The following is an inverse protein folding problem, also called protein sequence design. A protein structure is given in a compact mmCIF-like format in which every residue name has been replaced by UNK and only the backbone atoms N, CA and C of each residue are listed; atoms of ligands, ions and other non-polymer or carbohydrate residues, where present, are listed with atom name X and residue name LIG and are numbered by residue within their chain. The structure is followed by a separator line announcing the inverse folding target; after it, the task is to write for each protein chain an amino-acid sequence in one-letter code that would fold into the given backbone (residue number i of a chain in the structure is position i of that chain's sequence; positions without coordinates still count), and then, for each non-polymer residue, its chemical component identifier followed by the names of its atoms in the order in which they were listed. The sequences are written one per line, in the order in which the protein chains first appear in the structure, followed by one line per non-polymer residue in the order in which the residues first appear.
data_IF_917356994725
#
_entry.id   IF_917356994725
#
_cell.length_a   1.000
_cell.length_b   1.000
_cell.length_c   1.000
_cell.angle_alpha   90.00
_cell.angle_beta   90.00
_cell.angle_gamma   90.00
#
_symmetry.space_group_name_H-M   'P 1'
#
loop_
_entity.id
_entity.type
_entity.pdbx_description
1 polymer ?
#
# COMPACT_ATOMS: atom_id res chain seq x y z
N UNK A 1 -18.94 1.94 57.67
CA UNK A 1 -17.52 1.74 56.74
C UNK A 1 -18.02 0.88 55.41
N UNK A 2 -17.72 1.69 54.20
CA UNK A 2 -18.39 1.29 52.96
C UNK A 2 -17.06 -0.31 52.28
N UNK A 3 -16.91 -0.65 52.53
CA UNK A 3 -15.57 -1.57 51.54
C UNK A 3 -15.84 -1.42 49.67
N UNK A 4 -14.93 -0.06 49.32
CA UNK A 4 -14.54 -0.47 47.94
C UNK A 4 -14.10 -1.15 47.14
N UNK A 5 -14.84 -2.71 46.20
CA UNK A 5 -14.12 -3.83 45.99
C UNK A 5 -13.12 -2.99 44.91
N UNK A 6 -12.12 -2.76 44.57
CA UNK A 6 -11.63 -2.01 43.21
C UNK A 6 -11.34 -3.39 42.15
N UNK A 7 -12.00 -3.66 41.45
CA UNK A 7 -11.64 -4.58 40.50
C UNK A 7 -10.54 -4.13 39.25
N UNK A 8 -9.17 -4.70 39.62
CA UNK A 8 -8.15 -3.99 38.83
C UNK A 8 -8.53 -5.01 37.43
N UNK A 9 -8.60 -4.53 36.27
CA UNK A 9 -8.41 -5.18 34.84
C UNK A 9 -6.98 -5.29 34.77
N UNK A 10 -6.37 -6.26 35.34
CA UNK A 10 -4.61 -6.26 34.80
C UNK A 10 -5.52 -6.49 33.08
N UNK A 11 -4.92 -5.61 32.16
CA UNK A 11 -4.63 -5.78 30.82
C UNK A 11 -3.34 -6.02 30.87
N UNK A 12 -2.69 -7.93 30.94
CA UNK A 12 -1.52 -8.18 30.54
C UNK A 12 -1.35 -7.81 28.97
N UNK A 13 -0.52 -6.61 29.31
CA UNK A 13 0.57 -6.20 27.77
C UNK A 13 1.12 -7.56 27.29
N UNK A 14 0.63 -8.23 26.48
CA UNK A 14 1.27 -9.48 26.51
C UNK A 14 1.74 -8.83 24.95
N UNK A 15 3.05 -8.89 24.41
CA UNK A 15 4.11 -8.01 23.55
C UNK A 15 3.12 -8.83 22.19
N UNK A 16 2.29 -8.60 21.71
CA UNK A 16 1.51 -9.18 20.56
C UNK A 16 2.79 -9.86 19.61
N UNK A 17 2.67 -11.27 19.68
CA UNK A 17 3.91 -11.66 18.82
C UNK A 17 3.11 -11.60 17.37
N UNK A 18 4.41 -11.65 16.25
CA UNK A 18 4.02 -11.48 15.04
C UNK A 18 4.52 -11.91 14.07
N UNK A 19 3.41 -12.36 12.84
CA UNK A 19 4.07 -13.09 11.91
C UNK A 19 4.02 -12.24 10.75
N UNK A 20 5.49 -12.48 10.09
CA UNK A 20 5.93 -11.60 8.97
C UNK A 20 4.54 -12.08 7.68
N UNK A 21 4.38 -10.82 7.20
CA UNK A 21 3.69 -10.49 6.04
C UNK A 21 3.69 -9.60 4.83
N UNK A 22 3.60 -10.16 3.75
CA UNK A 22 3.38 -8.93 2.65
C UNK A 22 1.73 -8.73 1.98
N UNK A 23 2.15 -7.80 1.31
CA UNK A 23 0.39 -7.29 0.92
C UNK A 23 1.69 -6.61 -1.17
N UNK A 24 0.93 -7.98 -1.80
CA UNK A 24 1.11 -8.16 -3.07
C UNK A 24 0.19 -8.26 -4.19
N UNK A 25 0.55 -7.35 -5.42
CA UNK A 25 -0.74 -7.31 -6.32
C UNK A 25 -2.05 -7.66 -5.41
N UNK A 26 -2.41 -6.28 -4.90
CA UNK A 26 -3.82 -6.49 -3.60
C UNK A 26 -4.21 -7.63 -2.69
N UNK A 27 -3.33 -8.92 -2.90
CA UNK A 27 -3.89 -9.66 -1.75
C UNK A 27 -2.64 -9.83 -0.81
N UNK A 28 -2.87 -10.37 0.36
CA UNK A 28 -2.31 -10.42 1.46
C UNK A 28 -1.72 -11.48 1.91
N UNK A 29 -0.36 -11.71 1.57
CA UNK A 29 0.50 -13.29 2.35
C UNK A 29 1.20 -12.84 3.72
N UNK A 30 1.21 -14.74 4.04
CA UNK A 30 1.98 -14.75 5.78
C UNK A 30 3.09 -15.48 5.35
N UNK A 31 3.99 -15.11 6.02
CA UNK A 31 5.36 -16.59 5.73
C UNK A 31 4.68 -17.86 5.93
N UNK A 32 4.87 -18.42 5.39
CA UNK A 32 4.37 -20.48 5.17
C UNK A 32 5.54 -21.16 6.60
N UNK A 33 6.86 -20.10 6.29
CA UNK A 33 8.04 -20.65 7.16
C UNK A 33 7.66 -20.93 8.55
N UNK A 34 7.26 -18.93 8.88
CA UNK A 34 6.90 -19.00 10.21
C UNK A 34 6.25 -19.59 10.86
N UNK A 35 4.65 -19.29 10.21
CA UNK A 35 3.82 -19.77 11.08
C UNK A 35 4.12 -21.45 11.29
N UNK A 36 4.91 -22.57 10.11
CA UNK A 36 5.21 -23.83 10.53
C UNK A 36 6.34 -23.77 11.47
N UNK A 37 7.50 -23.06 11.53
CA UNK A 37 7.65 -22.62 13.21
C UNK A 37 6.95 -22.88 14.10
N UNK A 38 6.30 -21.88 14.18
CA UNK A 38 5.24 -21.29 15.25
C UNK A 38 4.56 -22.78 16.20
N UNK A 39 3.97 -23.09 15.22
CA UNK A 39 2.98 -24.75 15.51
C UNK A 39 4.02 -25.67 15.62
N UNK A 40 5.43 -25.75 15.45
CA UNK A 40 6.70 -26.81 15.50
C UNK A 40 6.42 -27.96 14.79
N UNK A 41 6.11 -27.48 13.48
CA UNK A 41 5.55 -28.42 12.34
C UNK A 41 7.52 -28.95 11.12
N UNK A 42 7.22 -29.90 11.26
CA UNK A 42 8.32 -30.22 10.03
C UNK A 42 8.15 -30.06 9.13
N UNK A 43 8.94 -29.19 8.42
CA UNK A 43 9.20 -28.67 7.22
C UNK A 43 10.38 -29.12 6.45
N UNK A 44 10.36 -29.17 5.00
CA UNK A 44 11.39 -29.55 4.07
C UNK A 44 10.99 -28.43 2.80
N UNK A 45 12.28 -27.26 2.61
CA UNK A 45 12.43 -26.84 1.70
C UNK A 45 13.57 -27.43 0.44
N UNK A 46 12.48 -27.69 -0.92
CA UNK A 46 13.80 -27.42 -1.90
C UNK A 46 13.55 -26.32 -2.80
N UNK A 47 14.35 -26.26 -3.78
CA UNK A 47 14.26 -25.29 -4.48
C UNK A 47 13.39 -24.43 -5.13
N UNK A 48 12.08 -25.76 -5.68
CA UNK A 48 10.90 -24.64 -6.00
C UNK A 48 9.71 -25.07 -5.34
N UNK A 49 10.08 -26.07 -3.85
CA UNK A 49 8.83 -26.49 -3.34
C UNK A 49 9.34 -26.36 -1.81
N UNK A 50 7.71 -26.06 -1.16
CA UNK A 50 8.35 -26.26 0.60
C UNK A 50 6.77 -27.12 0.54
N UNK A 51 7.52 -28.18 1.98
CA UNK A 51 6.57 -29.36 2.16
C UNK A 51 6.78 -28.72 3.34
N UNK A 52 5.57 -28.70 4.44
CA UNK A 52 5.18 -28.55 5.63
C UNK A 52 3.97 -29.79 6.06
N UNK A 53 4.62 -30.68 7.45
CA UNK A 53 3.62 -32.06 8.05
C UNK A 53 3.20 -31.64 9.04
N UNK A 54 1.95 -31.38 8.69
CA UNK A 54 0.85 -30.79 10.09
C UNK A 54 0.23 -32.25 10.30
N UNK A 55 -0.48 -32.51 11.85
CA UNK A 55 -0.84 -33.34 12.22
C UNK A 55 -2.50 -33.56 11.20
N UNK A 56 -2.94 -32.58 10.71
CA UNK A 56 -3.64 -32.72 9.82
C UNK A 56 -3.76 -33.27 8.10
N UNK A 57 -2.41 -33.39 8.03
CA UNK A 57 -1.75 -33.51 6.81
C UNK A 57 -0.74 -33.33 6.06
N UNK A 58 -0.25 -33.30 4.90
CA UNK A 58 1.15 -32.82 3.85
C UNK A 58 0.57 -31.68 3.24
N UNK A 59 0.93 -30.48 3.36
CA UNK A 59 0.88 -29.25 2.01
C UNK A 59 2.13 -29.09 1.47
N UNK A 60 1.92 -29.41 0.17
CA UNK A 60 3.27 -28.64 -0.67
C UNK A 60 2.88 -27.49 -1.46
N UNK A 61 3.49 -26.42 -1.18
CA UNK A 61 3.79 -25.61 -2.48
C UNK A 61 4.78 -25.05 -3.16
N UNK A 62 4.70 -24.48 -4.37
CA UNK A 62 5.12 -24.13 -5.41
C UNK A 62 5.65 -23.09 -5.83
N UNK A 63 6.86 -22.75 -5.71
CA UNK A 63 7.58 -21.21 -6.05
C UNK A 63 6.84 -20.26 -7.55
N UNK A 64 5.98 -19.30 -7.39
CA UNK A 64 5.34 -18.56 -8.31
C UNK A 64 4.26 -19.61 -9.10
N UNK A 65 3.13 -20.55 -8.37
CA UNK A 65 2.86 -21.07 -9.06
C UNK A 65 1.25 -21.09 -7.58
N UNK A 66 0.22 -20.48 -8.18
CA UNK A 66 -1.32 -21.15 -7.32
C UNK A 66 -1.78 -22.29 -7.01
N UNK A 67 -1.10 -23.22 -7.78
CA UNK A 67 -1.37 -24.43 -7.65
C UNK A 67 -0.68 -24.89 -6.27
N UNK A 68 -1.37 -25.85 -5.50
CA UNK A 68 -0.40 -26.92 -4.34
C UNK A 68 -0.93 -28.00 -4.45
N UNK A 69 -0.44 -29.23 -3.49
CA UNK A 69 -0.68 -30.63 -3.51
C UNK A 69 -1.01 -30.32 -1.94
N UNK A 70 -2.01 -31.02 -1.17
CA UNK A 70 -2.75 -31.41 0.00
C UNK A 70 -3.03 -32.64 0.07
N UNK A 71 -2.21 -33.46 1.18
CA UNK A 71 -2.30 -34.63 0.86
C UNK A 71 -2.91 -35.18 2.90
N UNK A 72 -4.53 -35.23 2.80
CA UNK A 72 -5.29 -35.20 4.47
C UNK A 72 -4.71 -36.72 5.12
N UNK A 73 -4.18 -36.56 6.52
CA UNK A 73 -3.87 -37.50 7.31
C UNK A 73 -4.83 -38.95 7.20
N UNK A 74 -6.08 -38.98 6.92
CA UNK A 74 -7.18 -39.41 6.94
C UNK A 74 -7.55 -40.63 6.19
N UNK A 75 -6.59 -41.35 6.14
CA UNK A 75 -6.93 -42.88 4.97
C UNK A 75 -8.48 -43.12 4.68
N UNK A 76 -8.54 -42.56 3.74
CA UNK A 76 -9.87 -42.81 2.43
C UNK A 76 -10.71 -41.38 2.19
N UNK A 77 -9.85 -40.39 2.43
CA UNK A 77 -10.73 -39.22 1.54
C UNK A 77 -9.60 -39.12 0.58
N UNK A 78 -10.12 -38.97 -0.66
CA UNK A 78 -9.94 -38.58 -1.74
C UNK A 78 -8.81 -38.16 -2.45
N UNK A 79 -7.84 -38.82 -2.85
CA UNK A 79 -6.36 -38.63 -3.95
C UNK A 79 -5.84 -36.96 -3.30
N UNK A 80 -4.39 -37.34 -3.08
CA UNK A 80 -3.72 -35.98 -3.18
C UNK A 80 -4.38 -35.01 -4.31
N UNK A 81 -5.20 -33.67 -3.92
CA UNK A 81 -6.01 -32.90 -4.58
C UNK A 81 -5.00 -31.67 -5.06
N UNK A 82 -4.93 -31.24 -6.14
CA UNK A 82 -4.04 -30.31 -6.68
C UNK A 82 -5.41 -29.07 -6.43
N UNK A 83 -5.40 -28.18 -5.52
CA UNK A 83 -5.88 -27.14 -5.04
C UNK A 83 -5.38 -26.12 -5.90
N UNK A 84 -6.54 -25.14 -6.43
CA UNK A 84 -5.38 -23.73 -7.01
C UNK A 84 -6.31 -22.19 -6.08
N UNK A 85 -5.44 -21.95 -5.63
CA UNK A 85 -5.64 -20.71 -4.53
C UNK A 85 -5.81 -19.35 -5.87
N UNK A 86 -6.46 -18.64 -5.11
CA UNK A 86 -6.79 -17.07 -5.87
C UNK A 86 -5.30 -16.38 -6.27
N UNK A 87 -4.54 -16.58 -5.66
CA UNK A 87 -3.22 -16.02 -6.09
C UNK A 87 -1.93 -17.44 -5.91
N UNK A 88 -0.67 -16.54 -6.52
CA UNK A 88 0.65 -17.42 -6.49
C UNK A 88 1.13 -17.27 -5.11
N UNK A 89 1.98 -18.09 -5.29
CA UNK A 89 3.09 -18.81 -3.77
C UNK A 89 4.12 -17.69 -4.43
N UNK A 90 4.65 -17.12 -3.45
CA UNK A 90 6.11 -16.58 -3.30
C UNK A 90 7.33 -16.93 -2.47
N UNK A 91 8.34 -17.34 -3.14
CA UNK A 91 9.78 -17.31 -2.54
C UNK A 91 10.25 -15.72 -2.75
N UNK A 92 10.65 -15.38 -1.54
CA UNK A 92 11.28 -13.95 -0.77
C UNK A 92 12.49 -13.92 -0.06
N UNK A 93 13.24 -13.76 -0.39
CA UNK A 93 14.72 -13.83 0.88
C UNK A 93 14.68 -14.50 1.43
N UNK A 94 14.43 -15.42 0.85
CA UNK A 94 14.49 -17.55 1.33
C UNK A 94 13.19 -17.78 2.37
N UNK A 95 12.19 -17.21 1.94
CA UNK A 95 10.85 -16.97 2.90
C UNK A 95 10.04 -17.43 2.11
N UNK A 96 8.69 -18.46 2.17
CA UNK A 96 7.80 -18.63 1.52
C UNK A 96 6.40 -17.83 1.20
N UNK A 97 5.81 -17.05 1.40
CA UNK A 97 5.07 -16.38 1.56
C UNK A 97 3.59 -16.78 0.49
N UNK A 98 2.62 -17.29 1.46
CA UNK A 98 0.80 -17.41 0.97
C UNK A 98 0.10 -17.09 1.26
N UNK A 99 -0.99 -17.09 0.21
CA UNK A 99 -2.08 -16.07 0.64
C UNK A 99 -2.70 -17.08 1.84
N UNK A 100 -3.47 -15.84 2.53
CA UNK A 100 -4.15 -16.41 3.50
C UNK A 100 -5.02 -16.94 3.82
N UNK A 101 -5.57 -17.48 2.76
CA UNK A 101 -6.62 -18.87 2.16
C UNK A 101 -6.14 -20.19 2.69
N UNK A 102 -4.74 -19.98 2.25
CA UNK A 102 -4.28 -21.38 2.66
C UNK A 102 -3.94 -21.80 4.40
N UNK A 103 -4.01 -20.79 4.82
CA UNK A 103 -4.20 -20.90 6.58
C UNK A 103 -5.40 -21.84 7.23
N UNK A 104 -6.28 -22.13 6.50
CA UNK A 104 -7.23 -22.54 6.31
C UNK A 104 -6.94 -24.52 6.77
N UNK A 105 -6.21 -24.94 6.31
CA UNK A 105 -5.72 -26.07 5.64
C UNK A 105 -5.21 -26.80 6.52
N UNK A 106 -4.38 -25.67 7.60
CA UNK A 106 -3.83 -25.69 9.07
C UNK A 106 -4.59 -25.58 10.06
N UNK A 107 -6.11 -25.54 9.81
CA UNK A 107 -6.87 -25.26 11.31
C UNK A 107 -6.71 -23.60 11.70
N UNK A 108 -5.91 -22.52 11.04
CA UNK A 108 -5.78 -21.70 11.47
C UNK A 108 -7.08 -20.91 11.04
N UNK A 109 -7.24 -19.96 11.77
CA UNK A 109 -8.13 -18.99 11.13
C UNK A 109 -7.30 -17.18 10.78
N UNK A 110 -8.44 -16.49 10.37
CA UNK A 110 -7.66 -15.34 9.98
C UNK A 110 -9.09 -14.22 10.44
N UNK A 111 -9.04 -13.17 11.28
CA UNK A 111 -9.71 -11.74 11.23
C UNK A 111 -8.81 -10.82 10.80
N UNK A 112 -8.90 -10.07 10.00
CA UNK A 112 -8.14 -8.33 9.64
C UNK A 112 -7.19 -8.78 9.58
N UNK A 113 -5.68 -8.39 10.30
CA UNK A 113 -4.82 -8.51 10.43
C UNK A 113 -4.38 -9.08 11.61
N UNK A 114 -5.43 -10.19 11.89
CA UNK A 114 -4.82 -10.81 13.31
C UNK A 114 -5.31 -12.78 12.76
N UNK A 115 -3.71 -13.43 12.85
CA UNK A 115 -3.95 -14.95 12.74
C UNK A 115 -3.94 -15.48 14.39
N UNK A 116 -4.93 -16.51 14.25
CA UNK A 116 -5.48 -17.43 15.61
C UNK A 116 -5.32 -18.87 15.27
N UNK A 117 -4.13 -19.48 15.86
CA UNK A 117 -3.81 -20.76 16.31
C UNK A 117 -4.52 -21.96 16.02
N UNK A 118 -4.38 -23.05 16.24
CA UNK A 118 -5.35 -23.88 16.80
C UNK A 118 -5.12 -24.39 18.06
N UNK A 119 -3.81 -23.71 18.64
CA UNK A 119 -3.83 -23.58 20.21
C UNK A 119 -4.56 -22.33 20.86
N UNK A 120 -5.14 -21.67 20.03
CA UNK A 120 -6.00 -20.55 20.45
C UNK A 120 -4.87 -19.14 21.02
N UNK A 121 -3.65 -19.38 20.26
CA UNK A 121 -2.85 -18.61 20.69
C UNK A 121 -3.15 -17.37 19.31
N UNK A 122 -3.18 -16.15 19.64
CA UNK A 122 -2.99 -14.76 18.92
C UNK A 122 -2.09 -14.34 18.21
N UNK A 123 -1.65 -14.03 17.01
CA UNK A 123 -0.98 -13.26 16.03
C UNK A 123 -1.08 -12.57 15.35
N UNK A 124 -0.35 -11.35 15.43
CA UNK A 124 -0.67 -10.13 14.14
C UNK A 124 0.38 -10.34 13.41
N UNK A 125 0.08 -9.85 11.92
CA UNK A 125 0.31 -9.91 10.78
C UNK A 125 1.18 -8.23 10.58
N UNK A 126 2.85 -9.33 10.43
CA UNK A 126 3.87 -7.82 10.80
C UNK A 126 4.14 -7.37 9.50
N UNK A 127 3.82 -6.21 8.74
CA UNK A 127 4.23 -6.33 7.57
C UNK A 127 5.49 -5.61 7.49
N UNK A 128 6.41 -6.02 6.52
CA UNK A 128 7.69 -4.88 6.38
C UNK A 128 7.12 -3.42 6.30
N UNK A 129 7.58 -2.65 6.75
CA UNK A 129 7.58 -0.97 6.73
C UNK A 129 7.87 -0.40 5.73
N UNK A 130 7.02 -0.18 4.49
CA UNK A 130 7.06 0.15 3.37
C UNK A 130 8.05 1.29 3.44
N UNK A 131 9.28 0.73 2.66
CA UNK A 131 10.83 1.66 2.32
C UNK A 131 10.76 3.09 1.94
N UNK A 132 9.82 3.32 1.49
CA UNK A 132 9.17 4.22 0.75
C UNK A 132 7.71 4.95 1.58
N UNK A 133 7.45 4.55 2.63
CA UNK A 133 6.83 5.73 3.87
C UNK A 133 8.11 6.60 4.05
N UNK A 134 8.53 7.47 3.32
CA UNK A 134 9.09 8.77 3.43
C UNK A 134 8.71 9.78 3.82
N UNK A 135 8.08 9.79 5.26
CA UNK A 135 7.91 10.83 5.94
C UNK A 135 6.01 10.96 5.74
N UNK A 136 5.38 9.49 6.54
CA UNK A 136 4.12 10.25 6.92
C UNK A 136 4.27 10.96 7.98
N UNK A 137 3.62 12.54 7.64
CA UNK A 137 3.65 13.96 9.10
C UNK A 137 1.89 13.62 8.99
N UNK A 138 1.14 14.43 9.79
CA UNK A 138 0.01 14.68 10.44
C UNK A 138 -0.34 15.29 8.71
N UNK A 139 0.53 16.06 8.19
CA UNK A 139 -0.05 16.65 6.61
C UNK A 139 0.68 16.17 5.22
N UNK A 140 1.25 15.03 5.31
CA UNK A 140 1.23 14.57 4.22
C UNK A 140 1.52 12.68 3.91
N UNK A 141 0.68 12.16 2.93
CA UNK A 141 0.43 10.91 2.99
C UNK A 141 0.52 10.03 1.67
N UNK A 142 1.33 9.04 1.47
CA UNK A 142 1.57 8.60 0.23
C UNK A 142 0.37 7.64 -0.14
N UNK A 143 -0.81 8.31 -1.18
CA UNK A 143 -1.78 7.01 -1.34
C UNK A 143 -1.69 6.19 -2.25
N UNK A 144 -2.32 5.48 -2.31
CA UNK A 144 -2.51 3.99 -3.40
C UNK A 144 -3.69 4.10 -4.39
N UNK A 145 -3.84 4.44 -5.47
CA UNK A 145 -5.20 4.36 -6.13
C UNK A 145 -4.94 3.05 -7.09
N UNK A 146 -4.11 2.47 -7.35
CA UNK A 146 -4.17 1.25 -7.94
C UNK A 146 -2.64 0.60 -7.84
N UNK A 147 -2.74 -0.88 -8.23
CA UNK A 147 -1.08 -1.82 -8.34
C UNK A 147 0.13 -0.48 -9.20
N UNK A 148 0.75 -0.26 -7.73
CA UNK A 148 1.83 0.76 -8.55
C UNK A 148 1.15 2.05 -9.01
N UNK A 149 0.24 2.18 -8.86
CA UNK A 149 -0.19 4.08 -9.07
C UNK A 149 -0.08 4.72 -7.78
N UNK A 150 1.33 4.86 -7.32
CA UNK A 150 0.73 6.15 -5.92
C UNK A 150 0.85 7.62 -5.84
N UNK A 151 0.62 8.00 -5.14
CA UNK A 151 0.03 9.78 -5.22
C UNK A 151 0.92 10.24 -4.33
N UNK A 152 1.04 11.90 -3.90
CA UNK A 152 1.21 11.93 -2.77
C UNK A 152 0.11 13.10 -2.27
N UNK A 153 -0.76 12.75 -1.26
CA UNK A 153 -1.36 13.66 -0.57
C UNK A 153 -0.65 14.96 0.53
N UNK A 154 -0.84 16.21 0.09
CA UNK A 154 -0.55 16.93 1.26
C UNK A 154 -2.42 17.79 1.72
N UNK A 155 -2.09 17.76 2.99
CA UNK A 155 -3.11 18.48 3.74
C UNK A 155 -2.37 20.04 4.20
N UNK A 156 -3.37 21.23 4.17
CA UNK A 156 -2.55 22.30 4.47
C UNK A 156 -3.95 23.31 5.30
N UNK A 157 -3.39 23.99 5.78
CA UNK A 157 -4.67 24.57 6.60
C UNK A 157 -5.33 25.86 5.21
N UNK A 158 -6.65 25.68 5.86
CA UNK A 158 -7.78 26.33 5.05
C UNK A 158 -8.32 27.56 5.97
N UNK A 159 -9.47 27.78 4.99
CA UNK A 159 -10.49 28.91 6.07
C UNK A 159 -11.39 28.07 7.32
N UNK A 160 -11.36 26.94 6.93
CA UNK A 160 -12.27 25.67 7.87
C UNK A 160 -11.37 25.46 9.08
N UNK A 161 -10.37 25.82 9.12
CA UNK A 161 -9.31 25.45 9.91
C UNK A 161 -8.05 24.46 9.36
N UNK A 162 -7.07 23.79 10.42
CA UNK A 162 -6.55 22.66 10.27
C UNK A 162 -6.97 21.39 8.88
N UNK A 163 -5.53 21.08 7.77
CA UNK A 163 -6.03 19.87 6.99
C UNK A 163 -7.58 20.12 6.54
N UNK A 164 -8.07 21.34 6.19
CA UNK A 164 -9.77 21.94 5.23
C UNK A 164 -9.03 22.05 4.18
N UNK A 165 -7.93 21.75 3.40
CA UNK A 165 -7.17 22.56 1.92
C UNK A 165 -6.56 21.12 2.15
N UNK A 166 -6.86 19.99 0.72
CA UNK A 166 -5.49 19.13 0.43
C UNK A 166 -5.12 19.26 -0.60
N UNK A 167 -4.16 18.73 -0.99
CA UNK A 167 -3.97 18.26 -2.52
C UNK A 167 -3.13 16.92 -3.11
N UNK A 168 -3.54 16.29 -3.87
CA UNK A 168 -3.14 15.35 -4.38
C UNK A 168 -2.24 15.66 -5.83
N UNK A 169 -1.27 14.48 -6.09
CA UNK A 169 -0.31 14.70 -7.03
C UNK A 169 -0.32 13.37 -7.31
N UNK A 170 -0.45 13.65 -8.60
CA UNK A 170 -0.26 11.91 -9.61
C UNK A 170 0.64 11.63 -10.89
N UNK A 171 1.11 10.59 -10.80
CA UNK A 171 2.05 10.56 -12.73
C UNK A 171 1.01 10.19 -13.80
N UNK A 172 1.05 11.03 -14.20
CA UNK A 172 -0.32 11.15 -15.83
C UNK A 172 0.25 9.74 -16.36
N UNK A 173 1.05 9.69 -16.35
CA UNK A 173 1.58 8.33 -17.54
C UNK A 173 1.40 6.76 -16.55
N UNK A 174 1.18 6.96 -14.87
CA UNK A 174 0.58 5.78 -14.55
C UNK A 174 -0.95 5.59 -14.47
N UNK A 175 -1.50 6.72 -14.74
CA UNK A 175 -3.16 6.96 -14.41
C UNK A 175 -3.58 5.73 -15.44
N UNK A 176 -3.04 5.24 -16.42
CA UNK A 176 -4.00 4.30 -17.31
C UNK A 176 -3.81 3.18 -16.17
N UNK A 177 -2.54 2.71 -15.49
CA UNK A 177 -3.16 1.75 -14.94
C UNK A 177 -4.13 1.67 -13.81
N UNK A 178 -4.65 2.36 -13.45
CA UNK A 178 -5.62 2.61 -12.37
C UNK A 178 -6.86 3.00 -12.90
N UNK A 179 -7.24 3.34 -14.14
CA UNK A 179 -8.10 3.81 -15.29
C UNK A 179 -7.90 3.23 -16.63
N UNK A 180 -8.21 2.27 -16.69
CA UNK A 180 -7.37 1.26 -18.33
C UNK A 180 -8.34 1.72 -19.42
N UNK A 181 -9.82 2.57 -19.15
CA UNK A 181 -10.95 2.69 -19.94
C UNK A 181 -10.59 4.21 -20.87
N UNK A 182 -9.69 4.39 -19.69
CA UNK A 182 -9.00 6.05 -20.23
C UNK A 182 -7.99 6.53 -20.96
N UNK A 183 -7.07 4.99 -21.44
CA UNK A 183 -6.00 5.06 -21.78
C UNK A 183 -5.79 6.01 -23.06
N UNK A 184 -6.64 6.24 -23.19
CA UNK A 184 -6.54 6.40 -25.07
C UNK A 184 -6.46 8.32 -24.91
N UNK A 185 -7.15 8.27 -24.02
CA UNK A 185 -7.32 10.32 -23.36
C UNK A 185 -6.20 10.55 -23.25
N UNK A 186 -5.72 9.76 -22.07
CA UNK A 186 -4.35 10.13 -21.20
C UNK A 186 -2.89 9.92 -22.34
N UNK A 187 -2.95 8.78 -22.92
CA UNK A 187 -2.15 8.76 -24.33
C UNK A 187 -1.89 10.16 -25.31
N UNK A 188 -3.23 10.68 -25.85
CA UNK A 188 -3.53 11.64 -26.18
C UNK A 188 -2.89 13.14 -25.62
N UNK A 189 -3.51 13.29 -24.28
CA UNK A 189 -2.94 13.93 -23.40
C UNK A 189 -1.56 14.03 -23.69
N UNK A 190 -0.90 13.08 -23.22
CA UNK A 190 0.85 13.44 -23.12
C UNK A 190 1.05 13.37 -24.43
N UNK A 191 0.51 12.50 -25.43
CA UNK A 191 1.19 13.10 -27.00
C UNK A 191 1.05 14.65 -27.35
N UNK A 192 0.52 15.30 -26.81
CA UNK A 192 0.31 16.76 -27.28
C UNK A 192 1.07 17.05 -26.72
N UNK A 193 1.79 17.22 -25.20
CA UNK A 193 3.48 17.90 -24.83
C UNK A 193 4.08 17.84 -25.37
N UNK A 194 4.57 18.91 -25.86
CA UNK A 194 6.37 19.14 -26.57
C UNK A 194 7.70 18.48 -25.90
N UNK A 195 7.11 18.65 -24.77
CA UNK A 195 8.39 18.09 -23.29
C UNK A 195 7.78 18.54 -22.00
N UNK A 196 8.53 17.65 -21.12
CA UNK A 196 8.25 17.64 -19.51
C UNK A 196 8.00 16.44 -19.23
N UNK A 197 7.32 16.25 -18.03
CA UNK A 197 7.23 14.84 -16.89
C UNK A 197 5.68 15.79 -16.29
N UNK A 198 4.09 15.70 -17.10
CA UNK A 198 3.30 15.72 -16.27
C UNK A 198 3.12 14.91 -15.16
N UNK A 199 2.88 15.70 -14.21
CA UNK A 199 1.89 15.24 -12.80
C UNK A 199 0.88 15.81 -12.83
N UNK A 200 -0.14 15.03 -12.51
CA UNK A 200 -1.77 15.68 -12.09
C UNK A 200 -1.64 16.25 -11.15
N UNK A 201 -2.25 16.75 -10.92
CA UNK A 201 -3.20 17.35 -9.49
C UNK A 201 -4.53 17.68 -9.85
N UNK A 202 -4.75 17.24 -7.89
CA UNK A 202 -6.42 17.75 -7.65
C UNK A 202 -6.14 18.49 -6.23
N UNK A 203 -7.17 19.60 -6.19
CA UNK A 203 -7.35 20.42 -5.24
C UNK A 203 -8.79 20.79 -4.57
N UNK A 204 -8.99 20.11 -3.42
CA UNK A 204 -10.21 20.41 -2.76
C UNK A 204 -9.92 21.13 -1.67
N UNK A 205 -11.24 21.56 -0.70
CA UNK A 205 -11.37 22.42 0.29
C UNK A 205 -12.89 21.57 0.96
N UNK A 206 -12.93 22.40 2.04
CA UNK A 206 -13.98 21.82 2.84
C UNK A 206 -14.77 22.55 2.81
N UNK A 207 -14.11 24.34 2.45
CA UNK A 207 -15.14 25.59 2.18
C UNK A 207 -14.79 25.84 1.43
N UNK A 208 -15.04 27.14 0.83
CA UNK A 208 -14.62 28.02 -0.21
C UNK A 208 -13.21 28.73 0.59
N UNK A 209 -12.18 28.54 -0.12
CA UNK A 209 -10.66 28.59 0.38
C UNK A 209 -9.89 28.84 -0.80
N UNK A 210 -8.86 30.31 -0.92
CA UNK A 210 -7.54 30.24 -1.71
C UNK A 210 -6.72 29.63 -1.40
N UNK A 211 -6.15 29.29 -2.53
CA UNK A 211 -4.94 28.35 -2.81
C UNK A 211 -3.41 28.55 -3.16
N UNK A 212 -2.60 27.99 -2.73
CA UNK A 212 -1.54 28.55 -3.03
C UNK A 212 -1.34 27.35 -4.49
N UNK A 213 -1.36 28.28 -5.68
CA UNK A 213 -0.67 27.67 -7.53
C UNK A 213 0.80 27.13 -7.80
N UNK A 214 1.39 27.69 -6.95
CA UNK A 214 3.21 27.43 -6.76
C UNK A 214 3.33 26.05 -6.09
N UNK A 215 3.82 25.18 -6.28
CA UNK A 215 4.94 23.94 -5.78
C UNK A 215 5.98 23.85 -6.01
N UNK A 216 6.90 23.40 -5.42
CA UNK A 216 8.57 23.69 -4.98
C UNK A 216 9.28 22.20 -5.35
N UNK A 217 9.40 21.50 -5.83
CA UNK A 217 10.00 20.22 -6.25
C UNK A 217 11.67 19.80 -5.97
N UNK A 218 11.93 19.55 -4.95
CA UNK A 218 13.15 19.36 -4.35
C UNK A 218 13.54 17.99 -5.11
N UNK A 219 14.90 18.04 -5.45
CA UNK A 219 15.53 16.58 -5.69
C UNK A 219 16.81 16.65 -6.15
N UNK A 220 17.81 15.62 -5.00
CA UNK A 220 19.55 15.49 -5.26
C UNK A 220 20.15 17.38 -4.63
N UNK A 221 19.35 17.80 -4.32
CA UNK A 221 20.18 19.41 -3.79
C UNK A 221 19.51 20.35 -4.39
N UNK A 222 18.69 20.15 -5.97
CA UNK A 222 18.33 21.14 -6.52
C UNK A 222 16.98 20.87 -6.53
N UNK A 223 16.42 22.49 -6.80
CA UNK A 223 14.79 22.64 -6.79
C UNK A 223 14.38 23.40 -7.74
N UNK A 224 13.42 23.09 -8.09
CA UNK A 224 12.61 23.59 -9.06
C UNK A 224 11.37 24.24 -8.55
N UNK A 225 10.72 25.22 -9.35
CA UNK A 225 9.65 26.53 -8.43
C UNK A 225 8.86 25.87 -9.54
N UNK A 226 7.45 24.96 -9.65
CA UNK A 226 6.57 24.97 -10.49
C UNK A 226 5.08 26.05 -10.36
N UNK A 227 4.99 26.77 -11.23
CA UNK A 227 3.98 28.11 -10.67
C UNK A 227 3.16 28.45 -12.10
N UNK A 228 1.56 28.71 -11.53
CA UNK A 228 0.81 29.07 -12.45
C UNK A 228 0.87 30.29 -13.16
N UNK A 229 0.68 30.70 -14.45
CA UNK A 229 0.39 29.78 -15.75
C UNK A 229 1.32 29.35 -16.33
N UNK A 230 2.85 29.41 -15.76
CA UNK A 230 4.11 29.11 -16.71
C UNK A 230 4.19 27.28 -16.64
N UNK A 231 4.42 26.89 -15.57
CA UNK A 231 4.87 25.05 -15.49
C UNK A 231 3.58 24.51 -14.66
N UNK A 232 2.14 25.27 -14.10
CA UNK A 232 1.24 24.81 -13.62
C UNK A 232 0.08 25.21 -14.50
N UNK A 233 -0.63 24.52 -15.37
CA UNK A 233 -2.34 24.32 -15.86
C UNK A 233 -3.06 23.76 -15.24
N UNK A 234 -4.00 24.91 -14.78
CA UNK A 234 -5.11 24.78 -14.03
C UNK A 234 -6.83 24.47 -15.25
N UNK A 235 -6.64 22.87 -15.75
CA UNK A 235 -7.53 22.45 -16.56
C UNK A 235 -9.12 22.26 -16.29
N UNK A 236 -8.93 22.52 -14.84
CA UNK A 236 -10.38 22.55 -14.48
C UNK A 236 -10.38 23.20 -13.29
N UNK A 237 -12.23 23.83 -12.83
CA UNK A 237 -11.60 24.57 -11.73
C UNK A 237 -11.31 26.54 -12.16
N UNK A 238 -11.00 26.89 -11.03
CA UNK A 238 -10.63 28.36 -10.79
C UNK A 238 -8.98 28.39 -10.05
N UNK A 239 -7.90 29.09 -10.76
CA UNK A 239 -6.53 29.01 -10.14
C UNK A 239 -7.00 29.91 -8.76
N UNK A 240 -6.40 29.76 -7.88
CA UNK A 240 -6.24 30.18 -6.42
C UNK A 240 -7.38 30.34 -5.57
N UNK A 241 -8.39 29.89 -6.28
CA UNK A 241 -9.24 29.53 -5.29
C UNK A 241 -10.14 28.24 -5.09
N UNK A 242 -10.78 27.69 -4.74
CA UNK A 242 -11.51 26.32 -4.46
C UNK A 242 -12.62 26.04 -3.67
N UNK A 243 -13.35 25.40 -3.81
CA UNK A 243 -14.83 25.16 -2.50
C UNK A 243 -15.23 23.44 -2.96
N UNK A 244 -15.88 22.97 -1.78
CA UNK A 244 -16.52 21.46 -2.05
C UNK A 244 -16.89 21.13 -3.05
N UNK A 245 -17.62 21.83 -3.58
CA UNK A 245 -18.41 21.79 -5.01
C UNK A 245 -17.23 22.14 -6.38
N UNK A 246 -16.59 22.60 -6.16
CA UNK A 246 -15.79 23.55 -7.07
C UNK A 246 -14.28 23.16 -7.17
N UNK A 247 -13.70 21.44 -6.99
CA UNK A 247 -12.23 21.50 -6.86
C UNK A 247 -11.76 22.07 -8.23
N UNK A 248 -10.39 22.47 -7.77
CA UNK A 248 -9.26 22.73 -9.08
C UNK A 248 -8.81 21.33 -9.39
N UNK A 249 -8.16 21.28 -10.86
CA UNK A 249 -7.43 20.01 -10.99
C UNK A 249 -6.61 20.26 -12.68
N UNK A 250 -5.21 19.87 -12.90
CA UNK A 250 -4.48 20.54 -13.98
C UNK A 250 -3.72 20.06 -13.51
N UNK A 251 -2.40 20.30 -14.53
CA UNK A 251 -1.09 19.70 -13.99
C UNK A 251 -0.23 20.00 -14.23
N UNK A 252 0.90 19.72 -13.55
CA UNK A 252 2.76 20.36 -13.38
C UNK A 252 3.46 19.84 -14.50
N UNK A 253 4.10 20.35 -15.58
CA UNK A 253 5.13 20.06 -15.88
C UNK A 253 6.35 20.25 -15.05
N UNK A 254 6.72 19.10 -15.21
CA UNK A 254 8.41 18.72 -14.58
C UNK A 254 9.75 18.98 -15.60
N UNK A 255 10.50 19.29 -14.81
CA UNK A 255 12.04 19.22 -15.98
C UNK A 255 12.43 18.07 -16.10
N UNK A 256 13.01 17.87 -17.16
CA UNK A 256 13.09 16.35 -17.35
C UNK A 256 14.59 15.90 -16.47
N UNK A 257 14.91 16.57 -15.77
CA UNK A 257 15.71 15.77 -14.86
C UNK A 257 15.67 15.71 -13.66
N UNK A 258 14.21 15.60 -13.55
CA UNK A 258 13.41 15.30 -12.20
C UNK A 258 12.93 13.69 -12.62
N UNK A 259 14.20 13.20 -11.86
CA UNK A 259 13.40 11.36 -11.61
C UNK A 259 12.30 10.65 -10.68
N UNK A 260 12.03 10.44 -11.53
CA UNK A 260 10.35 10.15 -10.66
C UNK A 260 10.52 8.78 -10.43
N UNK A 261 11.16 7.79 -10.73
CA UNK A 261 12.40 6.35 -10.07
C UNK A 261 12.90 6.88 -9.04
N UNK A 262 12.96 8.26 -8.12
CA UNK A 262 13.69 8.44 -7.33
C UNK A 262 12.96 9.37 -5.93
N UNK A 263 13.29 9.68 -4.74
CA UNK A 263 12.43 10.14 -4.04
C UNK A 263 12.84 11.50 -4.49
N UNK A 264 11.61 12.30 -4.24
CA UNK A 264 11.43 13.77 -4.81
C UNK A 264 10.40 14.22 -3.35
N UNK A 265 11.23 15.30 -2.98
CA UNK A 265 10.54 16.14 -1.81
C UNK A 265 9.20 17.14 -2.15
N UNK A 266 8.13 17.34 -2.63
CA UNK A 266 7.13 18.37 -2.94
C UNK A 266 7.08 19.19 -1.35
N UNK A 267 7.02 20.63 -1.92
CA UNK A 267 6.82 21.49 -0.68
C UNK A 267 5.75 22.41 -1.15
N UNK A 268 4.50 22.35 -0.91
CA UNK A 268 2.91 23.33 -1.15
C UNK A 268 2.69 23.71 -0.11
N UNK A 269 2.87 25.87 -0.35
CA UNK A 269 2.63 26.70 1.20
C UNK A 269 3.15 26.06 1.94
N UNK A 270 3.24 25.86 3.35
CA UNK A 270 3.83 26.02 4.64
C UNK A 270 3.77 23.79 4.68
N UNK A 271 3.40 22.88 3.62
CA UNK A 271 3.68 21.55 4.10
C UNK A 271 4.31 20.95 3.05
N UNK A 272 4.92 20.34 3.02
CA UNK A 272 5.64 19.31 2.61
C UNK A 272 5.73 17.70 2.84
N UNK A 273 6.23 17.24 1.56
CA UNK A 273 5.81 15.03 1.74
C UNK A 273 6.70 14.78 0.57
N UNK A 274 7.30 13.64 0.66
CA UNK A 274 8.22 13.40 -0.07
C UNK A 274 7.77 12.11 -0.74
N UNK A 275 7.99 11.65 -2.34
CA UNK A 275 7.37 10.97 -2.57
C UNK A 275 8.30 10.08 -3.92
N UNK A 276 8.35 9.06 -4.32
CA UNK A 276 8.85 7.97 -5.49
C UNK A 276 7.52 7.87 -6.23
N UNK A 277 7.43 8.62 -7.45
CA UNK A 277 6.01 8.55 -8.33
C UNK A 277 6.31 7.15 -8.74
N UNK A 278 7.50 6.07 -9.44
CA UNK A 278 7.95 4.90 -9.79
C UNK A 278 8.04 4.01 -9.40
N UNK A 279 7.93 2.81 -10.16
CA UNK A 279 9.08 1.58 -8.98
C UNK A 279 9.78 1.30 -10.35
#
# INVERSE_FOLDING_TARGET
MRTVVLIVWLFSSALAESLPALRLAGSTYVSLSDVARVLGLETSDASQSFTVRAPGGVLVVFDRSPDILWQPAARGQLLAGDLSLAAPIHRIEERWFVPLELLRLLDITVAGEVVTLPSGAAYTLAFPRDPWAVGESAQSEVVELGHNVTGLALYASGAAGQDSLSLLLLDVALLSLAFPEQQLAIDAFIGGLAHGRPIYFIVTAVVETPWETSLIFTQDGSSFAARYPFTVSVLEGEAGTVSPTRPASGVVLLPDWLNLRRPITVSWGEVQGVIQFRR
#
